data_IF_018222653254
#
_entry.id   IF_018222653254
#
_cell.length_a   1.000
_cell.length_b   1.000
_cell.length_c   1.000
_cell.angle_alpha   90.00
_cell.angle_beta   90.00
_cell.angle_gamma   90.00
#
_symmetry.space_group_name_H-M   'P 1'
#
loop_
_entity.id
_entity.type
_entity.pdbx_description
1 polymer ?
#
# COMPACT_ATOMS: atom_id res chain seq x y z
N UNK A 1 -17.67 1.22 -4.54
CA UNK A 1 -17.26 -0.13 -5.16
C UNK A 1 -18.20 -0.97 -6.40
N UNK A 2 -19.18 0.02 -6.41
CA UNK A 2 -20.28 0.06 -7.38
C UNK A 2 -19.91 0.65 -8.89
N UNK A 3 -19.01 1.58 -8.86
CA UNK A 3 -18.24 1.74 -9.88
C UNK A 3 -17.42 0.88 -10.68
N UNK A 4 -16.43 0.52 -9.79
CA UNK A 4 -15.71 -0.65 -10.42
C UNK A 4 -16.35 -1.97 -10.92
N UNK A 5 -17.12 -2.32 -10.14
CA UNK A 5 -17.97 -3.59 -10.09
C UNK A 5 -18.88 -2.75 -11.72
N UNK A 6 -19.29 -2.33 -12.00
CA UNK A 6 -20.19 -2.18 -12.95
C UNK A 6 -19.00 -1.95 -14.44
N UNK A 7 -17.90 -1.30 -14.79
CA UNK A 7 -16.90 -1.06 -15.23
C UNK A 7 -16.02 -2.18 -15.50
N UNK A 8 -15.93 -3.18 -14.71
CA UNK A 8 -15.54 -4.60 -14.64
C UNK A 8 -16.60 -5.47 -15.85
N UNK A 9 -17.60 -5.64 -15.23
CA UNK A 9 -18.56 -6.00 -15.55
C UNK A 9 -18.80 -5.57 -17.77
N UNK A 10 -18.73 -4.57 -17.96
CA UNK A 10 -18.53 -3.95 -19.02
C UNK A 10 -17.42 -4.77 -19.83
N UNK A 11 -15.94 -4.36 -19.46
CA UNK A 11 -14.96 -5.32 -19.89
C UNK A 11 -15.60 -6.80 -19.99
N UNK A 12 -15.82 -7.55 -19.16
CA UNK A 12 -16.06 -8.79 -19.19
C UNK A 12 -16.53 -9.24 -20.31
N UNK A 13 -18.14 -8.73 -20.46
CA UNK A 13 -18.83 -8.77 -21.35
C UNK A 13 -18.56 -9.03 -22.37
N UNK A 14 -17.52 -7.94 -22.92
CA UNK A 14 -16.79 -7.88 -24.53
C UNK A 14 -15.82 -9.39 -24.57
N UNK A 15 -15.54 -9.89 -23.61
CA UNK A 15 -14.40 -11.08 -23.69
C UNK A 15 -15.57 -12.53 -23.41
N UNK A 16 -16.93 -12.16 -23.97
CA UNK A 16 -18.23 -13.15 -23.70
C UNK A 16 -18.55 -14.12 -22.16
N UNK A 17 -17.98 -12.91 -21.31
CA UNK A 17 -18.45 -13.53 -20.18
C UNK A 17 -20.23 -13.36 -19.62
N UNK A 18 -20.49 -14.34 -19.59
CA UNK A 18 -22.13 -13.94 -19.63
C UNK A 18 -22.19 -14.63 -18.28
N UNK A 19 -21.86 -15.38 -16.95
CA UNK A 19 -22.00 -15.96 -15.84
C UNK A 19 -21.97 -15.22 -14.33
N UNK A 20 -20.86 -14.30 -15.15
CA UNK A 20 -20.92 -13.10 -13.72
C UNK A 20 -21.61 -11.90 -13.34
N UNK A 21 -22.07 -11.98 -12.23
CA UNK A 21 -22.87 -10.81 -11.82
C UNK A 21 -22.11 -9.83 -11.02
N UNK A 22 -21.31 -10.03 -10.56
CA UNK A 22 -20.65 -8.94 -9.72
C UNK A 22 -19.27 -9.67 -9.92
N UNK A 23 -18.47 -8.12 -9.72
CA UNK A 23 -17.03 -7.96 -9.54
C UNK A 23 -16.80 -7.15 -8.12
N UNK A 24 -15.84 -7.66 -7.48
CA UNK A 24 -15.61 -7.35 -6.04
C UNK A 24 -14.09 -7.02 -5.89
N UNK A 25 -13.72 -5.99 -5.70
CA UNK A 25 -12.53 -5.79 -4.83
C UNK A 25 -12.58 -6.18 -3.29
N UNK A 26 -11.09 -7.16 -3.97
CA UNK A 26 -10.94 -8.06 -2.76
C UNK A 26 -9.58 -7.67 -1.94
N UNK A 27 -9.31 -7.30 -0.38
CA UNK A 27 -8.32 -6.37 -0.02
C UNK A 27 -7.98 -7.44 1.57
N UNK A 28 -6.31 -7.27 1.53
CA UNK A 28 -6.44 -8.06 2.74
C UNK A 28 -4.72 -6.81 3.32
N UNK A 29 -5.04 -6.02 4.52
CA UNK A 29 -4.05 -5.12 4.73
C UNK A 29 -3.42 -5.95 5.87
N UNK A 30 -1.78 -5.77 5.51
CA UNK A 30 -1.03 -6.17 6.48
C UNK A 30 -0.53 -5.40 7.20
N UNK A 31 -0.97 -5.47 9.02
CA UNK A 31 -0.79 -4.11 10.01
C UNK A 31 0.32 -4.54 10.81
N UNK A 32 1.58 -3.43 10.25
CA UNK A 32 2.33 -3.27 11.14
C UNK A 32 2.28 -2.64 12.12
N UNK A 33 3.21 -2.74 13.55
CA UNK A 33 3.02 -2.05 14.60
C UNK A 33 4.27 -2.24 15.90
N UNK A 34 4.45 -1.42 16.70
CA UNK A 34 5.55 -1.79 17.58
C UNK A 34 4.49 -1.73 19.05
N UNK A 35 5.22 -2.70 19.91
CA UNK A 35 4.77 -2.89 21.34
C UNK A 35 5.90 -2.65 22.22
N UNK A 36 5.59 -2.26 23.45
CA UNK A 36 6.68 -1.63 24.19
C UNK A 36 5.76 -1.56 25.43
N UNK A 37 6.71 -1.36 26.31
CA UNK A 37 6.58 -1.67 28.06
C UNK A 37 5.76 -0.73 28.40
N UNK A 38 4.22 -0.68 29.23
CA UNK A 38 3.72 0.44 29.37
C UNK A 38 4.13 1.27 30.57
N UNK A 39 4.91 1.10 31.65
CA UNK A 39 5.85 1.48 32.57
C UNK A 39 6.73 2.37 31.83
N UNK A 40 7.61 2.11 30.61
CA UNK A 40 8.28 2.91 30.31
C UNK A 40 7.60 3.83 29.34
N UNK A 41 6.63 3.28 28.73
CA UNK A 41 5.37 4.83 27.40
C UNK A 41 4.71 5.98 28.88
N UNK A 42 4.89 5.50 30.11
CA UNK A 42 3.76 6.35 30.83
C UNK A 42 4.92 7.35 31.46
N UNK A 43 6.23 7.00 31.11
CA UNK A 43 7.69 7.73 31.89
C UNK A 43 7.81 9.01 30.98
N UNK A 44 7.43 8.91 29.25
CA UNK A 44 7.38 9.26 27.97
C UNK A 44 6.23 10.24 27.32
N UNK A 45 6.41 11.48 27.49
CA UNK A 45 4.91 12.48 27.18
C UNK A 45 5.18 12.82 25.94
N UNK A 46 6.28 12.47 24.62
CA UNK A 46 6.27 12.69 23.80
C UNK A 46 5.91 11.37 22.98
N UNK A 47 6.10 10.35 23.18
CA UNK A 47 5.54 9.29 23.47
C UNK A 47 3.91 9.07 23.44
N UNK A 48 3.64 9.62 24.59
CA UNK A 48 2.18 9.57 25.06
C UNK A 48 1.32 10.82 24.35
N UNK A 49 1.75 11.76 24.11
CA UNK A 49 0.84 13.00 23.00
C UNK A 49 0.96 13.14 21.34
N UNK A 50 2.39 12.74 20.82
CA UNK A 50 2.49 12.12 19.55
C UNK A 50 3.21 10.99 19.18
N UNK A 51 2.72 10.14 19.99
CA UNK A 51 2.84 9.02 19.71
C UNK A 51 4.42 8.38 19.01
N UNK A 52 5.02 8.83 18.65
CA UNK A 52 6.57 9.02 18.41
C UNK A 52 7.61 9.51 19.34
N UNK A 53 9.12 9.29 19.44
CA UNK A 53 10.16 9.88 20.19
C UNK A 53 10.47 10.97 19.74
N UNK A 54 10.53 12.41 20.23
CA UNK A 54 10.82 13.38 20.26
C UNK A 54 12.87 14.09 20.21
N UNK A 55 12.88 13.56 21.37
CA UNK A 55 13.96 13.88 21.93
C UNK A 55 14.52 12.49 22.64
N UNK A 56 15.83 12.42 23.22
CA UNK A 56 17.00 11.19 24.02
C UNK A 56 17.64 10.69 23.12
N UNK A 57 18.43 9.71 24.02
CA UNK A 57 19.42 8.86 23.21
C UNK A 57 18.67 8.11 22.30
N UNK A 58 19.58 6.88 20.75
CA UNK A 58 19.10 6.71 20.46
C UNK A 58 19.45 5.33 20.91
N UNK A 59 18.69 3.66 20.94
CA UNK A 59 18.70 2.73 21.63
C UNK A 59 20.43 2.21 21.58
N UNK A 60 20.79 1.27 22.35
CA UNK A 60 22.06 0.52 22.17
C UNK A 60 22.31 -0.23 20.87
N UNK A 61 20.96 -0.76 20.26
CA UNK A 61 20.76 -1.99 19.24
C UNK A 61 19.76 -1.30 18.19
N UNK A 62 20.11 -1.30 17.70
CA UNK A 62 19.21 -1.22 15.80
C UNK A 62 18.82 -2.41 14.90
N UNK A 63 18.97 -2.15 13.95
CA UNK A 63 18.41 -3.31 12.59
C UNK A 63 19.81 -4.34 12.24
N UNK A 64 20.78 -4.68 13.16
CA UNK A 64 22.02 -5.24 13.00
C UNK A 64 21.54 -6.96 12.07
N UNK A 65 21.96 -6.51 11.25
CA UNK A 65 21.60 -8.51 10.71
C UNK A 65 20.10 -8.90 10.56
N UNK A 66 19.36 -8.10 10.82
CA UNK A 66 18.15 -7.74 10.59
C UNK A 66 17.50 -9.21 11.79
N UNK A 67 18.24 -9.24 12.96
CA UNK A 67 18.09 -10.42 14.09
C UNK A 67 16.83 -10.87 14.94
N UNK A 68 16.49 -9.37 14.86
CA UNK A 68 15.15 -9.34 15.29
C UNK A 68 14.15 -9.83 14.42
N UNK A 69 13.65 -9.93 13.14
CA UNK A 69 13.12 -10.45 12.51
C UNK A 69 12.99 -11.92 12.20
N UNK A 70 14.34 -12.53 12.16
CA UNK A 70 14.80 -14.04 11.91
C UNK A 70 14.70 -14.53 13.45
N UNK A 71 14.51 -13.63 14.48
CA UNK A 71 14.11 -13.95 16.01
C UNK A 71 13.55 -14.47 16.33
N UNK A 72 13.48 -15.45 17.11
CA UNK A 72 12.07 -16.34 18.00
C UNK A 72 11.55 -14.99 18.80
N UNK A 73 10.27 -15.57 18.96
CA UNK A 73 8.87 -14.24 19.39
C UNK A 73 9.17 -14.66 21.05
N UNK A 74 9.28 -13.71 21.64
CA UNK A 74 9.14 -13.62 23.16
C UNK A 74 8.03 -14.13 23.76
N UNK A 75 8.07 -14.94 24.57
CA UNK A 75 6.57 -15.37 25.09
C UNK A 75 5.94 -14.76 25.94
N UNK A 76 6.26 -13.45 26.61
CA UNK A 76 5.51 -12.22 26.69
C UNK A 76 4.91 -11.58 25.77
N UNK A 77 4.86 -11.62 24.60
CA UNK A 77 4.52 -11.17 23.18
C UNK A 77 3.67 -12.52 22.77
N UNK A 78 4.41 -13.42 22.83
CA UNK A 78 3.35 -14.49 21.88
C UNK A 78 2.23 -14.52 22.97
N UNK A 79 2.24 -14.57 23.73
CA UNK A 79 1.09 -14.33 24.65
C UNK A 79 0.10 -13.46 24.72
N UNK A 80 0.38 -11.66 24.16
CA UNK A 80 -0.38 -10.76 23.57
C UNK A 80 -0.89 -11.56 22.54
N UNK A 81 -0.18 -12.24 21.64
CA UNK A 81 -0.29 -11.80 20.28
C UNK A 81 -1.27 -13.01 20.29
N UNK A 82 -1.58 -14.28 21.10
CA UNK A 82 -2.44 -14.94 20.74
C UNK A 82 -3.81 -14.67 21.30
N UNK A 83 -3.68 -13.35 22.07
CA UNK A 83 -4.82 -13.18 22.91
C UNK A 83 -5.62 -12.09 22.27
N UNK A 84 -4.59 -11.45 20.85
CA UNK A 84 -5.52 -10.71 19.76
C UNK A 84 -6.18 -11.39 19.03
N UNK A 85 -5.21 -12.69 18.22
CA UNK A 85 -5.80 -13.44 18.04
C UNK A 85 -7.28 -14.09 17.69
N UNK A 86 -7.36 -14.84 19.63
CA UNK A 86 -9.05 -14.80 20.19
C UNK A 86 -9.66 -13.79 20.08
N UNK A 87 -9.43 -12.42 20.24
CA UNK A 87 -10.56 -11.37 20.17
C UNK A 87 -10.84 -11.23 18.69
N UNK A 88 -9.96 -11.05 17.80
CA UNK A 88 -10.33 -11.21 16.65
C UNK A 88 -11.41 -12.16 16.01
N UNK A 89 -10.98 -13.58 16.28
CA UNK A 89 -11.85 -14.26 15.65
C UNK A 89 -13.25 -14.51 16.19
N UNK A 90 -13.66 -13.66 17.70
CA UNK A 90 -14.76 -14.09 18.05
C UNK A 90 -15.76 -12.60 17.28
N UNK A 91 -14.81 -11.61 17.17
CA UNK A 91 -15.36 -10.70 16.09
C UNK A 91 -15.64 -11.31 14.25
N UNK A 92 -15.20 -12.33 13.70
CA UNK A 92 -15.38 -12.81 12.90
C UNK A 92 -14.33 -12.00 11.89
N UNK A 93 -13.16 -11.63 12.48
CA UNK A 93 -11.92 -10.98 11.64
C UNK A 93 -10.84 -12.30 12.06
N UNK A 94 -10.40 -12.95 10.32
CA UNK A 94 -9.35 -14.02 9.93
C UNK A 94 -8.05 -13.37 10.02
N UNK A 95 -7.51 -13.45 11.54
CA UNK A 95 -6.01 -12.67 11.75
C UNK A 95 -5.63 -14.68 11.55
N UNK A 96 -4.29 -14.20 11.01
CA UNK A 96 -4.42 -15.73 10.68
C UNK A 96 -2.41 -15.80 11.00
N UNK A 97 -1.53 -14.45 10.47
CA UNK A 97 -0.47 -14.46 10.32
C UNK A 97 0.26 -13.39 11.63
N UNK A 98 1.51 -13.70 12.59
CA UNK A 98 1.79 -12.75 13.05
C UNK A 98 3.15 -12.78 13.58
N UNK A 99 4.12 -12.47 12.92
CA UNK A 99 5.77 -12.19 13.21
C UNK A 99 6.19 -11.43 13.91
N UNK A 100 7.75 -10.86 14.32
CA UNK A 100 8.37 -10.09 14.45
C UNK A 100 8.71 -9.37 12.87
N UNK A 101 8.56 -8.02 12.57
CA UNK A 101 9.30 -7.11 11.58
C UNK A 101 10.97 -6.63 11.78
N UNK A 102 11.68 -6.06 11.12
CA UNK A 102 13.26 -5.42 10.65
C UNK A 102 13.26 -4.64 12.32
N UNK A 103 12.41 -3.67 12.65
CA UNK A 103 13.06 -3.16 13.82
C UNK A 103 12.66 -3.54 15.02
N UNK A 104 13.50 -3.48 16.07
CA UNK A 104 13.24 -3.31 17.59
C UNK A 104 12.00 -3.24 18.13
N UNK A 105 11.11 -4.29 18.68
CA UNK A 105 10.02 -4.28 18.95
C UNK A 105 8.60 -4.29 17.85
N UNK A 106 9.31 -4.34 16.99
CA UNK A 106 8.27 -4.22 15.49
C UNK A 106 7.55 -5.53 15.21
N UNK A 107 6.07 -5.78 15.10
CA UNK A 107 5.68 -6.49 14.39
C UNK A 107 4.87 -6.20 14.03
N UNK A 108 3.99 -8.07 12.68
CA UNK A 108 3.14 -7.62 11.62
C UNK A 108 1.77 -8.57 12.44
N UNK A 109 0.68 -8.10 11.52
CA UNK A 109 -0.26 -9.35 11.90
C UNK A 109 -1.23 -9.10 10.50
N UNK A 110 -0.92 -10.06 9.59
CA UNK A 110 -1.76 -10.34 8.42
C UNK A 110 -2.67 -11.07 8.06
N UNK A 111 -4.55 -10.70 8.23
CA UNK A 111 -5.65 -11.21 8.27
C UNK A 111 -5.55 -11.86 6.74
N UNK A 112 -6.52 -13.30 6.57
CA UNK A 112 -6.93 -13.55 5.56
C UNK A 112 -7.68 -12.44 4.55
N UNK A 113 -7.79 -12.41 3.62
CA UNK A 113 -8.56 -11.00 2.27
C UNK A 113 -9.72 -11.31 2.42
N UNK A 114 -10.31 -10.17 2.60
CA UNK A 114 -11.94 -10.35 2.00
C UNK A 114 -12.51 -9.10 1.32
N UNK A 115 -13.77 -9.00 1.14
CA UNK A 115 -14.36 -7.54 0.47
C UNK A 115 -13.77 -6.56 0.71
N UNK A 116 -13.50 -5.95 0.31
CA UNK A 116 -12.87 -3.87 0.37
C UNK A 116 -13.16 -3.53 1.20
N UNK A 117 -14.73 -3.46 1.46
CA UNK A 117 -15.35 -2.59 2.72
C UNK A 117 -15.15 -3.47 4.24
N UNK A 118 -15.39 -4.88 3.78
CA UNK A 118 -15.13 -5.86 4.88
C UNK A 118 -13.87 -5.47 5.55
N UNK A 119 -13.03 -5.76 4.97
CA UNK A 119 -11.58 -5.73 5.13
C UNK A 119 -10.81 -4.48 5.55
N UNK A 120 -11.86 -3.14 5.26
CA UNK A 120 -11.95 -1.69 5.95
C UNK A 120 -12.40 -2.00 7.67
N UNK A 121 -13.54 -1.99 7.75
CA UNK A 121 -14.25 -2.45 8.59
C UNK A 121 -12.93 -3.33 9.81
N UNK A 122 -12.75 -4.49 9.40
CA UNK A 122 -11.86 -5.38 10.14
C UNK A 122 -10.49 -5.33 10.11
N UNK A 123 -9.74 -3.94 9.31
CA UNK A 123 -8.58 -3.61 9.91
C UNK A 123 -8.97 -2.20 11.05
N UNK A 124 -10.00 -1.57 11.21
CA UNK A 124 -10.11 -0.55 12.38
C UNK A 124 -10.57 -1.42 13.22
N UNK A 125 -11.32 -2.80 13.29
CA UNK A 125 -11.68 -3.17 14.92
C UNK A 125 -10.30 -3.74 14.75
N UNK A 126 -9.35 -4.20 13.86
CA UNK A 126 -7.46 -4.84 14.30
C UNK A 126 -6.79 -4.16 15.10
N UNK A 127 -6.93 -2.84 14.74
CA UNK A 127 -6.18 -1.62 15.34
C UNK A 127 -6.65 -1.37 16.83
N UNK A 128 -8.23 -1.58 17.10
CA UNK A 128 -8.62 -1.26 18.11
C UNK A 128 -8.34 -2.48 19.26
N UNK A 129 -8.77 -3.65 18.75
CA UNK A 129 -8.33 -4.84 19.73
C UNK A 129 -6.73 -4.95 19.74
N UNK A 130 -5.96 -4.44 18.90
CA UNK A 130 -4.04 -4.60 18.96
C UNK A 130 -4.18 -3.15 20.18
N UNK A 131 -4.80 -2.47 20.65
CA UNK A 131 -4.45 -1.15 21.58
C UNK A 131 -5.09 -1.95 22.79
N UNK A 132 -6.17 -2.24 22.75
CA UNK A 132 -6.81 -2.80 23.98
C UNK A 132 -6.59 -3.95 24.48
N UNK A 133 -5.95 -5.09 24.04
CA UNK A 133 -5.05 -6.15 23.97
C UNK A 133 -3.98 -5.94 24.92
N UNK A 134 -3.16 -5.32 24.00
CA UNK A 134 -1.74 -5.08 24.45
C UNK A 134 -1.55 -3.96 26.38
N UNK A 135 -2.62 -3.18 26.50
CA UNK A 135 -2.93 -2.59 27.62
C UNK A 135 -3.10 -3.89 28.88
N UNK A 136 -4.29 -4.76 28.39
CA UNK A 136 -4.23 -6.10 29.18
C UNK A 136 -3.26 -6.85 29.62
N UNK A 137 -2.21 -6.71 28.76
CA UNK A 137 -0.63 -7.62 28.94
C UNK A 137 0.36 -6.30 29.12
N UNK A 138 0.06 -5.36 29.97
CA UNK A 138 0.99 -4.17 30.47
C UNK A 138 2.07 -3.91 29.41
N UNK A 139 0.95 -3.84 28.35
CA UNK A 139 2.12 -3.12 26.93
C UNK A 139 1.29 -2.08 26.48
N UNK A 140 1.93 -1.09 25.45
CA UNK A 140 1.15 -0.50 24.84
C UNK A 140 1.54 -0.50 22.57
N UNK A 141 0.32 -0.65 22.40
CA UNK A 141 0.62 -0.92 20.75
C UNK A 141 0.83 0.62 20.49
N UNK A 142 1.92 1.03 19.70
CA UNK A 142 1.85 2.22 18.48
C UNK A 142 1.73 2.04 17.44
N UNK A 143 0.69 2.90 16.58
CA UNK A 143 0.50 2.25 15.26
C UNK A 143 0.86 4.22 14.98
N UNK A 144 1.34 4.30 14.95
CA UNK A 144 2.50 5.78 14.47
C UNK A 144 3.20 5.09 13.55
N UNK A 145 3.40 6.14 12.33
CA UNK A 145 4.22 4.92 11.33
C UNK A 145 5.68 5.31 11.53
N UNK A 146 6.45 6.03 12.31
CA UNK A 146 7.74 6.20 12.63
C UNK A 146 7.88 6.60 13.87
N UNK A 147 7.37 5.42 15.13
CA UNK A 147 7.61 5.65 16.47
C UNK A 147 8.99 6.42 16.66
N UNK A 148 10.43 5.69 16.14
CA UNK A 148 11.77 5.85 16.12
C UNK A 148 12.39 6.12 15.48
N UNK A 149 13.31 7.24 15.22
CA UNK A 149 13.95 7.34 14.21
C UNK A 149 15.25 6.24 14.30
N UNK A 150 15.41 6.08 13.26
CA UNK A 150 16.70 5.81 12.58
C UNK A 150 16.65 4.07 12.36
N UNK A 151 14.96 3.93 12.54
CA UNK A 151 14.71 2.46 12.61
C UNK A 151 13.77 2.11 10.89
N UNK A 152 13.03 1.32 11.10
CA UNK A 152 11.77 0.71 10.14
C UNK A 152 10.95 1.38 10.72
N UNK A 153 10.09 2.28 10.04
CA UNK A 153 8.25 2.42 10.61
C UNK A 153 7.52 1.67 10.32
N UNK A 154 6.44 1.91 10.63
CA UNK A 154 4.86 0.95 10.55
C UNK A 154 4.11 1.35 9.34
N UNK A 155 3.73 0.59 8.72
CA UNK A 155 2.50 0.74 7.26
C UNK A 155 1.77 -0.42 7.57
N UNK A 156 1.09 -0.15 6.50
CA UNK A 156 -0.20 -1.40 5.66
C UNK A 156 0.29 -1.83 4.40
N UNK A 157 0.35 -2.93 4.19
CA UNK A 157 0.58 -3.32 2.68
C UNK A 157 -0.82 -3.85 2.44
N UNK A 158 -1.51 -2.91 1.49
CA UNK A 158 -2.76 -2.71 1.18
C UNK A 158 -2.57 -3.57 0.11
N UNK A 159 -2.92 -5.12 0.00
CA UNK A 159 -2.97 -6.27 -0.93
C UNK A 159 -4.62 -6.16 -1.32
N UNK A 160 -4.61 -5.50 -3.10
CA UNK A 160 -5.88 -5.57 -3.18
C UNK A 160 -6.04 -6.38 -4.81
N UNK A 161 -6.84 -7.15 -5.23
CA UNK A 161 -7.23 -7.36 -6.39
C UNK A 161 -8.48 -7.67 -7.16
N UNK A 162 -9.12 -7.99 -8.00
CA UNK A 162 -10.49 -8.01 -8.20
C UNK A 162 -10.86 -9.15 -8.27
N UNK A 163 -12.16 -9.82 -8.33
CA UNK A 163 -12.81 -11.01 -8.28
C UNK A 163 -14.66 -10.94 -8.66
N UNK A 164 -14.29 -11.86 -9.68
CA UNK A 164 -16.02 -12.18 -10.00
C UNK A 164 -16.71 -13.06 -8.65
N UNK A 165 -17.66 -12.94 -8.62
CA UNK A 165 -18.72 -13.82 -7.91
C UNK A 165 -18.47 -15.41 -7.84
N UNK A 166 -17.97 -15.83 -9.41
CA UNK A 166 -18.09 -17.30 -9.99
C UNK A 166 -16.49 -17.42 -9.45
N UNK A 167 -15.72 -16.29 -8.92
CA UNK A 167 -14.34 -16.83 -8.22
C UNK A 167 -13.33 -16.43 -9.29
N UNK A 168 -13.21 -15.52 -10.40
CA UNK A 168 -12.39 -15.51 -12.01
C UNK A 168 -11.73 -14.33 -10.99
N UNK A 169 -10.56 -14.57 -10.69
CA UNK A 169 -9.65 -13.35 -10.23
C UNK A 169 -9.00 -12.29 -11.85
N UNK A 170 -9.16 -11.15 -12.11
CA UNK A 170 -8.86 -10.62 -12.93
C UNK A 170 -7.60 -9.99 -13.17
N UNK A 171 -6.96 -10.17 -12.12
CA UNK A 171 -4.89 -9.96 -11.67
C UNK A 171 -4.74 -11.07 -11.93
N UNK A 172 -5.67 -12.12 -12.03
CA UNK A 172 -4.33 -13.90 -12.55
C UNK A 172 -4.03 -14.10 -13.87
N UNK A 173 -2.61 -13.87 -13.84
CA UNK A 173 -1.93 -14.18 -15.21
C UNK A 173 -1.82 -15.13 -15.67
N UNK A 174 -2.58 -16.20 -15.05
CA UNK A 174 -2.58 -17.63 -15.40
C UNK A 174 -1.22 -18.28 -16.07
N UNK A 175 -1.11 -19.12 -16.58
CA UNK A 175 0.55 -20.25 -16.77
C UNK A 175 0.99 -19.57 -18.05
N UNK A 176 0.28 -18.65 -18.74
CA UNK A 176 0.97 -18.39 -20.11
C UNK A 176 0.43 -16.65 -20.27
N UNK A 177 0.91 -16.10 -19.40
CA UNK A 177 0.80 -14.51 -19.61
C UNK A 177 0.29 -13.77 -20.39
N UNK A 178 1.31 -14.24 -21.68
CA UNK A 178 1.35 -13.47 -22.81
C UNK A 178 0.35 -13.85 -23.89
N UNK A 179 -0.58 -15.17 -23.69
CA UNK A 179 -1.74 -15.41 -24.45
C UNK A 179 -2.87 -14.99 -23.58
N UNK A 180 -2.83 -14.17 -22.29
CA UNK A 180 -4.02 -14.17 -21.81
C UNK A 180 -4.48 -12.68 -21.51
N UNK A 181 -5.03 -12.19 -23.07
CA UNK A 181 -5.54 -10.86 -23.77
C UNK A 181 -6.65 -10.44 -22.52
N UNK A 182 -6.74 -10.95 -21.89
CA UNK A 182 -8.46 -10.17 -20.90
C UNK A 182 -7.17 -9.82 -19.57
N UNK A 183 -6.13 -10.41 -19.11
CA UNK A 183 -5.44 -9.98 -18.07
C UNK A 183 -4.57 -9.17 -18.52
N UNK A 184 -4.01 -9.02 -19.64
CA UNK A 184 -3.69 -8.11 -20.14
C UNK A 184 -3.76 -6.30 -20.48
N UNK A 185 -4.82 -6.71 -21.00
CA UNK A 185 -5.98 -5.41 -20.84
C UNK A 185 -6.01 -4.51 -19.34
N UNK A 186 -6.42 -5.92 -18.46
CA UNK A 186 -6.92 -5.29 -17.18
C UNK A 186 -5.80 -4.94 -16.77
N UNK A 187 -4.22 -5.40 -16.99
CA UNK A 187 -2.88 -4.63 -16.68
C UNK A 187 -2.94 -3.64 -16.88
N UNK A 188 -3.33 -3.46 -18.33
CA UNK A 188 -2.77 -1.86 -19.33
C UNK A 188 -3.76 -1.27 -18.60
N UNK A 189 -4.70 -1.37 -18.02
CA UNK A 189 -6.05 0.01 -17.31
C UNK A 189 -5.53 -0.10 -15.95
N UNK A 190 -5.36 -0.97 -15.39
CA UNK A 190 -4.30 -0.55 -14.18
C UNK A 190 -3.31 0.02 -14.16
N UNK A 191 -2.11 -0.20 -15.09
CA UNK A 191 -0.94 0.95 -15.33
C UNK A 191 -1.37 2.49 -16.00
N UNK A 192 -2.42 2.06 -16.58
CA UNK A 192 -3.13 3.78 -17.24
C UNK A 192 -3.51 4.87 -16.09
N UNK A 193 -4.47 3.46 -15.02
CA UNK A 193 -5.13 4.45 -14.14
C UNK A 193 -4.14 4.85 -13.07
N UNK A 194 -3.15 4.29 -12.42
CA UNK A 194 -1.84 4.62 -11.75
C UNK A 194 -0.98 6.04 -12.30
N UNK A 195 -0.78 5.38 -13.24
CA UNK A 195 -0.03 6.78 -14.21
C UNK A 195 -0.45 8.42 -14.11
N UNK A 196 -1.75 8.03 -14.86
CA UNK A 196 -2.70 8.93 -14.97
C UNK A 196 -2.98 9.84 -13.57
N UNK A 197 -2.82 8.89 -12.42
CA UNK A 197 -3.70 9.61 -10.81
C UNK A 197 -2.50 9.19 -9.98
N UNK A 198 -1.40 9.02 -10.08
CA UNK A 198 -0.29 8.83 -9.62
C UNK A 198 -0.43 9.95 -8.40
N UNK A 199 -0.63 11.11 -8.52
CA UNK A 199 -0.66 12.24 -7.44
C UNK A 199 -1.66 11.96 -6.41
N UNK A 200 -2.79 11.91 -6.79
CA UNK A 200 -4.18 11.31 -6.35
C UNK A 200 -4.24 9.78 -5.58
N UNK A 201 -3.13 9.13 -6.18
CA UNK A 201 -3.05 8.05 -5.22
C UNK A 201 -2.17 7.98 -4.37
N UNK A 202 -0.96 9.02 -4.16
CA UNK A 202 0.11 9.47 -3.70
C UNK A 202 -0.68 10.07 -2.16
N UNK A 203 -1.80 11.19 -2.90
CA UNK A 203 -2.32 11.79 -1.51
C UNK A 203 -3.22 11.13 -0.61
N UNK A 204 -3.77 9.96 -1.45
CA UNK A 204 -4.85 8.92 -0.37
C UNK A 204 -3.73 7.95 0.69
N UNK A 205 -2.85 8.03 0.54
CA UNK A 205 -1.55 7.42 1.62
C UNK A 205 -0.56 8.97 2.21
N UNK A 206 -1.69 10.40 2.12
CA UNK A 206 -0.72 11.11 2.77
C UNK A 206 -1.57 11.42 4.03
N UNK A 207 -0.20 11.52 5.24
CA UNK A 207 -0.17 11.74 6.67
C UNK A 207 1.09 12.37 7.39
N UNK A 208 0.99 12.65 8.53
CA UNK A 208 2.25 13.73 9.21
C UNK A 208 3.17 12.33 9.68
N UNK A 209 2.73 11.13 9.94
CA UNK A 209 3.59 10.32 10.32
C UNK A 209 4.59 9.41 9.13
N UNK A 210 3.30 9.47 8.10
CA UNK A 210 3.81 8.70 6.97
C UNK A 210 5.73 10.13 5.88
N UNK A 211 5.01 11.19 6.48
CA UNK A 211 6.36 12.28 6.07
C UNK A 211 7.46 11.86 6.98
N UNK A 212 7.47 11.36 8.08
CA UNK A 212 8.82 10.86 8.56
C UNK A 212 9.42 9.24 7.87
N UNK A 213 8.16 8.29 8.29
CA UNK A 213 8.29 7.11 7.33
C UNK A 213 8.92 7.03 6.08
N UNK A 214 8.34 7.50 5.12
CA UNK A 214 8.46 7.33 3.26
C UNK A 214 10.11 7.55 2.79
N UNK A 215 10.37 6.83 2.05
CA UNK A 215 11.75 6.96 1.52
C UNK A 215 12.58 6.06 1.89
N UNK A 216 12.39 5.14 3.16
CA UNK A 216 13.54 4.56 3.45
C UNK A 216 13.02 3.71 4.51
N UNK A 217 13.88 2.39 4.48
CA UNK A 217 14.08 1.52 6.00
C UNK A 217 12.73 0.66 5.35
N UNK A 218 12.43 0.00 4.47
CA UNK A 218 11.00 -0.55 3.50
C UNK A 218 10.20 -0.08 3.23
N UNK A 219 10.33 1.16 3.81
CA UNK A 219 9.32 2.51 3.37
C UNK A 219 9.22 3.29 1.90
N UNK A 220 8.11 2.97 0.82
CA UNK A 220 8.32 3.02 -0.50
C UNK A 220 8.69 4.58 -1.18
N UNK A 221 9.37 5.37 -1.76
CA UNK A 221 9.90 6.87 -1.99
C UNK A 221 8.02 7.57 -2.62
N UNK A 222 8.66 8.67 -2.17
CA UNK A 222 7.31 9.51 -2.66
C UNK A 222 6.66 9.80 -4.11
N UNK A 223 7.26 9.04 -5.01
CA UNK A 223 7.23 8.85 -6.19
C UNK A 223 6.38 7.48 -6.96
N UNK A 224 5.20 7.46 -6.88
CA UNK A 224 4.29 6.62 -7.22
C UNK A 224 4.75 5.62 -8.53
N UNK A 225 5.25 4.35 -8.50
CA UNK A 225 5.49 3.80 -9.78
C UNK A 225 5.42 2.20 -9.54
N UNK A 226 5.12 1.20 -10.14
CA UNK A 226 4.76 -0.34 -10.54
C UNK A 226 5.76 -1.00 -10.47
N UNK A 227 6.18 -1.61 -9.78
CA UNK A 227 6.65 -3.13 -9.75
C UNK A 227 6.01 -4.31 -10.88
N UNK A 228 6.27 -4.34 -11.87
CA UNK A 228 5.93 -5.89 -12.23
C UNK A 228 6.82 -7.11 -12.66
N UNK A 229 7.54 -7.74 -11.96
CA UNK A 229 8.74 -8.23 -12.11
C UNK A 229 9.20 -8.64 -13.35
N UNK A 230 10.44 -9.25 -13.85
CA UNK A 230 10.78 -9.75 -14.67
C UNK A 230 10.06 -10.66 -16.18
N UNK A 231 9.56 -11.40 -15.49
CA UNK A 231 8.61 -12.22 -16.69
C UNK A 231 7.21 -11.03 -17.13
N UNK A 232 6.58 -10.21 -16.55
CA UNK A 232 5.37 -9.91 -17.26
C UNK A 232 5.74 -8.16 -17.70
N UNK A 233 7.26 -7.40 -16.95
CA UNK A 233 7.88 -6.44 -18.31
C UNK A 233 8.37 -7.12 -19.42
N UNK A 234 8.74 -7.97 -19.59
CA UNK A 234 9.45 -8.89 -20.82
C UNK A 234 8.18 -9.12 -21.71
N UNK A 235 6.78 -9.40 -21.02
CA UNK A 235 5.63 -9.58 -21.76
C UNK A 235 5.23 -7.74 -22.45
N UNK A 236 5.21 -7.15 -21.71
CA UNK A 236 5.07 -5.20 -21.92
C UNK A 236 6.01 -4.96 -23.26
N UNK A 237 7.20 -5.33 -22.49
CA UNK A 237 8.14 -5.18 -23.89
C UNK A 237 8.08 -5.44 -25.31
N UNK A 238 7.59 -6.63 -25.09
CA UNK A 238 7.86 -7.45 -26.52
C UNK A 238 5.90 -6.90 -27.14
N UNK A 239 5.19 -6.38 -26.38
CA UNK A 239 4.08 -5.58 -26.90
C UNK A 239 4.30 -4.46 -27.11
N UNK A 240 4.73 -3.78 -26.98
CA UNK A 240 5.12 -2.37 -27.01
C UNK A 240 6.22 -2.43 -28.20
N UNK A 241 7.69 -3.49 -28.17
CA UNK A 241 8.40 -3.04 -29.18
C UNK A 241 8.17 -4.14 -30.33
N UNK A 242 7.34 -4.75 -30.75
CA UNK A 242 6.92 -5.95 -32.04
C UNK A 242 5.81 -5.85 -32.14
N UNK A 243 4.51 -5.18 -30.91
CA UNK A 243 3.12 -5.39 -31.47
C UNK A 243 2.51 -6.58 -31.12
N UNK A 244 3.18 -7.71 -30.62
CA UNK A 244 2.97 -8.94 -30.73
C UNK A 244 3.93 -9.91 -28.90
N UNK A 245 3.17 -10.21 -27.95
CA UNK A 245 4.04 -11.13 -27.57
C UNK A 245 3.95 -12.83 -27.66
N UNK A 246 5.19 -13.59 -28.22
CA UNK A 246 5.18 -14.87 -28.46
C UNK A 246 5.48 -15.44 -27.46
N UNK A 247 6.07 -15.09 -26.84
CA UNK A 247 6.79 -16.24 -25.36
C UNK A 247 6.24 -15.46 -23.82
N UNK A 248 6.80 -15.87 -22.86
CA UNK A 248 7.22 -15.48 -21.52
C UNK A 248 7.85 -16.63 -21.20
N UNK A 249 8.74 -15.43 -19.86
CA UNK A 249 10.15 -16.03 -19.42
C UNK A 249 9.15 -17.36 -18.59
N UNK A 250 9.97 -18.43 -18.71
CA UNK A 250 9.20 -19.72 -18.09
C UNK A 250 10.43 -19.34 -16.59
N UNK A 251 9.49 -19.87 -15.78
CA UNK A 251 9.97 -19.82 -13.84
C UNK A 251 11.56 -21.18 -13.91
N UNK A 252 12.74 -20.23 -13.83
CA UNK A 252 13.33 -21.33 -14.16
C UNK A 252 13.41 -22.29 -12.80
N UNK A 253 14.23 -23.55 -12.49
CA UNK A 253 14.07 -24.54 -11.24
C UNK A 253 15.64 -24.13 -10.66
N UNK A 254 15.64 -23.94 -9.52
CA UNK A 254 16.57 -23.52 -8.85
C UNK A 254 17.03 -25.16 -8.79
N UNK A 255 18.35 -25.39 -9.10
CA UNK A 255 19.03 -26.72 -8.93
C UNK A 255 19.72 -26.61 -7.93
N UNK A 256 20.02 -27.16 -6.88
CA UNK A 256 20.50 -27.23 -5.52
C UNK A 256 21.94 -27.32 -5.47
N UNK A 257 22.44 -28.25 -6.65
CA UNK A 257 23.35 -29.48 -6.90
C UNK A 257 23.12 -30.76 -6.13
N UNK A 258 22.29 -30.65 -4.95
CA UNK A 258 22.40 -31.94 -4.07
C UNK A 258 21.28 -32.66 -4.54
N UNK A 259 21.48 -34.07 -4.83
CA UNK A 259 20.64 -34.85 -5.46
C UNK A 259 19.73 -35.80 -4.82
N UNK A 260 19.70 -35.24 -3.23
CA UNK A 260 18.92 -35.47 -2.16
C UNK A 260 17.68 -34.23 -1.94
N UNK A 261 17.73 -32.98 -2.67
CA UNK A 261 16.66 -32.13 -2.61
C UNK A 261 15.94 -32.27 -3.90
N UNK A 262 14.50 -31.48 -3.66
CA UNK A 262 13.94 -31.36 -4.66
C UNK A 262 14.31 -30.27 -5.48
N UNK A 263 14.26 -30.24 -6.65
CA UNK A 263 14.49 -29.14 -7.70
C UNK A 263 13.49 -28.05 -6.88
N UNK A 264 13.58 -26.94 -6.27
CA UNK A 264 12.84 -25.67 -6.19
C UNK A 264 12.62 -24.54 -7.50
N UNK A 265 11.11 -24.40 -7.04
CA UNK A 265 11.02 -23.54 -8.44
C UNK A 265 11.45 -22.06 -8.27
N UNK A 266 12.43 -21.36 -8.79
CA UNK A 266 12.35 -20.06 -8.73
C UNK A 266 10.85 -19.20 -8.74
N UNK A 267 10.68 -18.37 -7.01
CA UNK A 267 9.95 -17.46 -7.32
C UNK A 267 9.71 -16.79 -8.36
N UNK A 268 9.08 -16.61 -9.55
CA UNK A 268 9.37 -15.18 -10.01
C UNK A 268 8.90 -14.10 -9.86
N UNK A 269 8.34 -14.16 -8.59
CA UNK A 269 7.99 -12.61 -7.80
C UNK A 269 9.12 -12.16 -6.91
N UNK A 270 9.86 -11.84 -7.37
CA UNK A 270 11.04 -10.91 -6.65
C UNK A 270 10.61 -9.99 -6.20
N UNK A 271 10.39 -9.95 -4.83
CA UNK A 271 9.46 -8.38 -4.52
C UNK A 271 10.49 -7.52 -4.49
N UNK A 272 10.46 -6.66 -4.98
CA UNK A 272 10.72 -5.39 -5.31
C UNK A 272 10.15 -4.73 -3.83
N UNK A 273 11.02 -4.49 -2.75
CA UNK A 273 10.85 -3.67 -1.53
C UNK A 273 10.56 -2.48 -1.36
N UNK A 274 11.14 -1.82 -2.40
CA UNK A 274 11.27 -0.44 -2.38
C UNK A 274 9.81 0.41 -3.57
N UNK A 275 9.55 -0.78 -4.13
CA UNK A 275 8.43 -0.13 -4.93
C UNK A 275 7.36 0.23 -4.03
N UNK A 276 6.48 1.18 -4.08
CA UNK A 276 5.08 1.54 -3.64
C UNK A 276 4.20 0.79 -4.34
N UNK A 277 4.01 0.52 -5.35
CA UNK A 277 2.69 -0.20 -6.46
C UNK A 277 3.30 -1.63 -6.56
N UNK A 278 3.56 -3.13 -6.00
CA UNK A 278 4.27 -3.73 -6.53
C UNK A 278 2.72 -4.83 -7.25
N UNK A 279 3.43 -5.57 -8.63
CA UNK A 279 2.40 -6.66 -9.02
C UNK A 279 2.92 -8.04 -8.22
N UNK A 280 1.85 -8.96 -7.22
CA UNK A 280 2.69 -9.77 -6.69
C UNK A 280 1.44 -11.17 -7.11
N UNK A 281 1.84 -11.39 -8.02
CA UNK A 281 1.38 -13.01 -8.24
C UNK A 281 0.13 -12.79 -8.92
N UNK A 282 -0.81 -12.02 -8.17
CA UNK A 282 -2.39 -12.27 -8.92
C UNK A 282 -3.10 -10.73 -7.68
N UNK A 283 -2.08 -10.18 -7.72
CA UNK A 283 -2.75 -8.80 -6.65
C UNK A 283 -1.85 -7.86 -7.00
N UNK A 284 -2.05 -6.76 -7.06
CA UNK A 284 -1.00 -5.71 -6.48
C UNK A 284 -1.39 -5.50 -4.85
N UNK A 285 0.41 -4.69 -4.48
CA UNK A 285 0.35 -4.41 -3.13
C UNK A 285 0.63 -2.89 -2.86
N UNK A 286 -0.20 -2.08 -1.93
CA UNK A 286 0.04 -0.68 -2.35
C UNK A 286 0.26 -0.65 -0.81
N UNK A 287 2.13 -0.34 -0.99
CA UNK A 287 2.69 0.25 0.51
C UNK A 287 2.89 1.14 1.10
N UNK A 288 2.05 2.20 0.42
CA UNK A 288 2.43 3.51 1.05
C UNK A 288 1.09 4.09 2.52
N UNK A 289 0.49 3.04 2.68
CA UNK A 289 -0.54 3.57 3.92
C UNK A 289 0.16 3.45 5.02
N UNK A 290 -0.57 4.52 6.17
CA UNK A 290 0.16 4.72 7.24
C UNK A 290 -0.08 3.79 8.61
N UNK A 291 0.67 3.09 9.61
CA UNK A 291 -0.06 2.45 10.34
C UNK A 291 -1.13 2.72 10.83
N UNK A 292 -1.02 4.16 11.43
CA UNK A 292 -2.33 4.61 11.78
C UNK A 292 -3.63 4.60 11.10
N UNK A 293 -3.29 4.68 9.42
CA UNK A 293 -4.12 5.43 8.88
C UNK A 293 -5.57 4.02 8.92
N UNK A 294 -6.98 4.50 8.59
CA UNK A 294 -7.59 3.86 7.67
C UNK A 294 -7.17 3.32 6.25
N UNK A 295 -7.13 2.11 5.43
CA UNK A 295 -7.19 2.18 4.08
C UNK A 295 -8.01 2.34 3.29
N UNK A 296 -9.51 3.07 3.84
CA UNK A 296 -10.57 3.39 3.09
C UNK A 296 -10.32 4.73 2.29
N UNK A 297 -9.66 5.24 2.42
CA UNK A 297 -8.74 6.31 1.39
C UNK A 297 -8.20 6.07 0.27
N UNK A 298 -7.14 4.67 0.01
CA UNK A 298 -6.21 4.53 -0.86
C UNK A 298 -7.05 3.39 -1.65
N UNK A 299 -8.15 2.41 -0.85
CA UNK A 299 -8.88 1.57 -1.56
C UNK A 299 -10.17 2.79 -2.95
N UNK A 300 -10.60 3.49 -1.79
CA UNK A 300 -11.45 4.48 -2.27
C UNK A 300 -10.99 4.94 -3.95
N UNK A 301 -9.96 5.95 -3.74
CA UNK A 301 -8.89 6.12 -4.78
C UNK A 301 -8.92 4.83 -5.56
N UNK A 302 -7.81 4.27 -5.64
CA UNK A 302 -7.43 2.92 -6.44
C UNK A 302 -9.04 2.24 -7.27
N UNK A 303 -10.00 2.10 -6.68
CA UNK A 303 -11.02 1.39 -6.82
C UNK A 303 -12.02 2.40 -8.30
N UNK A 304 -11.32 3.60 -7.94
CA UNK A 304 -12.39 4.79 -8.43
C UNK A 304 -11.64 5.07 -10.09
N UNK A 305 -10.26 5.16 -9.89
CA UNK A 305 -9.32 5.49 -11.11
C UNK A 305 -9.28 4.24 -11.98
N UNK A 306 -9.41 2.61 -11.17
CA UNK A 306 -9.37 1.78 -12.15
C UNK A 306 -10.51 1.59 -12.72
N UNK A 307 -11.80 2.35 -12.30
CA UNK A 307 -13.26 2.04 -13.24
C UNK A 307 -12.90 3.10 -14.34
N UNK A 308 -12.32 4.27 -14.06
CA UNK A 308 -12.78 5.94 -14.76
C UNK A 308 -11.62 4.59 -16.14
N UNK A 309 -10.94 4.15 -16.34
CA UNK A 309 -9.84 3.09 -16.73
C UNK A 309 -10.28 2.69 -17.72
N UNK A 310 -11.32 1.48 -16.96
CA UNK A 310 -12.22 0.46 -17.43
C UNK A 310 -13.16 0.83 -18.18
N UNK A 311 -13.66 2.54 -17.82
CA UNK A 311 -14.59 3.09 -18.36
C UNK A 311 -14.79 3.55 -19.68
N UNK A 312 -13.35 4.39 -20.25
CA UNK A 312 -12.85 4.63 -21.30
C UNK A 312 -12.33 3.63 -22.22
N UNK A 313 -12.03 2.38 -21.82
CA UNK A 313 -11.76 1.50 -22.42
C UNK A 313 -13.06 0.83 -22.72
N UNK A 314 -13.66 0.53 -22.24
CA UNK A 314 -15.13 -0.15 -22.61
C UNK A 314 -15.90 0.50 -23.99
N UNK A 315 -15.62 2.37 -23.56
CA UNK A 315 -16.16 2.97 -24.50
C UNK A 315 -15.63 3.33 -25.53
N UNK A 316 -14.65 2.72 -25.86
CA UNK A 316 -13.69 2.85 -26.98
C UNK A 316 -14.04 1.23 -27.90
N UNK A 317 -13.82 0.35 -26.99
CA UNK A 317 -13.80 -1.28 -27.80
C UNK A 317 -15.59 -1.87 -27.59
N UNK A 318 -16.28 -1.20 -27.11
CA UNK A 318 -17.69 -1.50 -27.65
C UNK A 318 -18.28 -0.97 -28.74
N UNK A 319 -17.47 0.35 -29.32
CA UNK A 319 -17.77 0.63 -30.52
C UNK A 319 -17.07 0.15 -31.81
N UNK A 320 -16.14 -0.97 -31.79
CA UNK A 320 -15.39 -1.36 -32.65
C UNK A 320 -15.93 -2.43 -33.68
N UNK A 321 -16.17 -2.58 -34.82
CA UNK A 321 -16.42 -3.63 -35.21
C UNK A 321 -15.88 -4.74 -35.46
N UNK A 322 -13.86 -5.16 -35.13
CA UNK A 322 -13.64 -6.23 -34.96
C UNK A 322 -13.05 -5.92 -33.21
N UNK A 323 -13.74 -6.70 -32.43
CA UNK A 323 -13.35 -6.32 -30.89
C UNK A 323 -11.81 -7.12 -30.50
N UNK A 324 -11.24 -8.38 -31.48
CA UNK A 324 -10.08 -8.54 -31.49
C UNK A 324 -8.80 -8.29 -31.69
N UNK A 325 -8.65 -7.72 -32.72
CA UNK A 325 -8.26 -6.34 -33.27
C UNK A 325 -7.90 -5.13 -32.48
N UNK A 326 -8.47 -4.54 -32.08
CA UNK A 326 -9.33 -3.32 -31.18
C UNK A 326 -8.42 -3.71 -29.96
N UNK A 327 -8.91 -4.93 -29.51
CA UNK A 327 -8.46 -5.10 -28.31
C UNK A 327 -6.76 -4.92 -28.11
N UNK A 328 -6.38 -5.72 -29.30
CA UNK A 328 -5.20 -5.85 -28.91
C UNK A 328 -4.27 -4.41 -29.33
N UNK A 329 -4.53 -3.99 -30.56
CA UNK A 329 -4.24 -2.15 -30.45
C UNK A 329 -4.40 -1.64 -29.31
N UNK A 330 -5.53 -1.58 -28.64
CA UNK A 330 -5.80 -0.88 -26.79
C UNK A 330 -4.58 -1.43 -26.13
N UNK A 331 -4.50 -2.85 -25.88
CA UNK A 331 -3.39 -3.31 -25.30
C UNK A 331 -2.18 -2.33 -25.25
N UNK A 332 -1.56 -3.25 -26.85
CA UNK A 332 -0.44 -2.16 -27.39
C UNK A 332 -0.38 -0.40 -26.95
N UNK A 333 -1.37 0.45 -27.11
CA UNK A 333 -1.75 1.73 -27.16
C UNK A 333 -1.67 2.00 -25.20
N UNK A 334 -1.93 1.00 -24.51
CA UNK A 334 -1.80 1.22 -23.13
C UNK A 334 -0.50 1.22 -22.20
N UNK A 335 0.25 -0.18 -22.96
CA UNK A 335 1.57 -0.06 -22.40
C UNK A 335 2.45 0.21 -22.95
N UNK A 336 2.46 1.06 -24.38
CA UNK A 336 3.20 2.55 -24.88
C UNK A 336 2.81 3.56 -24.15
N UNK A 337 1.80 3.86 -23.90
CA UNK A 337 1.61 5.74 -23.04
C UNK A 337 1.86 5.79 -21.98
N UNK A 338 1.89 4.04 -21.21
CA UNK A 338 1.73 4.18 -19.65
C UNK A 338 3.08 3.54 -19.14
N UNK A 339 3.82 3.15 -19.82
CA UNK A 339 4.86 2.28 -19.39
C UNK A 339 5.99 2.88 -18.52
N UNK A 340 5.93 4.61 -18.89
CA UNK A 340 6.44 5.26 -17.96
C UNK A 340 6.45 5.26 -16.29
N UNK A 341 5.25 4.36 -15.97
CA UNK A 341 5.58 4.10 -15.02
C UNK A 341 5.84 3.16 -14.14
N UNK A 342 6.45 2.45 -14.87
CA UNK A 342 7.04 0.96 -15.07
C UNK A 342 8.50 1.08 -14.14
N UNK A 343 8.62 0.71 -12.71
CA UNK A 343 10.15 0.52 -12.51
C UNK A 343 10.51 -0.45 -11.49
N UNK A 344 11.59 -1.71 -11.80
CA UNK A 344 11.90 -2.72 -11.19
C UNK A 344 12.90 -2.30 -10.72
N UNK A 345 13.56 -1.34 -10.64
CA UNK A 345 15.12 -1.46 -10.01
C UNK A 345 14.70 -0.76 -8.37
N UNK A 346 15.79 -0.45 -7.86
CA UNK A 346 15.85 0.54 -6.83
C UNK A 346 14.99 2.14 -6.73
N UNK A 347 14.03 1.65 -5.75
CA UNK A 347 13.24 2.81 -5.91
C UNK A 347 13.76 4.15 -4.59
N UNK A 348 15.21 3.81 -3.95
CA UNK A 348 15.65 4.77 -2.91
C UNK A 348 17.20 5.14 -3.70
N UNK A 349 17.01 4.84 -4.99
CA UNK A 349 18.40 5.39 -5.54
C UNK A 349 18.12 7.21 -6.02
N UNK A 350 18.90 7.80 -6.22
CA UNK A 350 19.36 9.26 -6.34
C UNK A 350 18.85 9.12 -8.19
N UNK A 351 19.38 8.30 -8.79
CA UNK A 351 19.36 8.24 -10.07
C UNK A 351 17.93 7.62 -10.39
N UNK A 352 17.04 7.12 -9.55
CA UNK A 352 15.28 7.12 -9.57
C UNK A 352 15.06 8.33 -9.75
N UNK A 353 15.17 9.07 -8.80
CA UNK A 353 14.75 10.26 -8.80
C UNK A 353 14.87 10.86 -9.90
N UNK A 354 16.08 11.10 -10.43
CA UNK A 354 16.06 12.09 -11.78
C UNK A 354 15.50 11.00 -13.12
N UNK A 355 15.41 9.84 -12.87
CA UNK A 355 14.67 9.08 -13.65
C UNK A 355 13.55 9.35 -13.67
N UNK A 356 12.76 9.62 -12.80
CA UNK A 356 11.24 9.55 -12.50
C UNK A 356 11.01 11.33 -12.80
N UNK A 357 11.73 12.50 -12.55
CA UNK A 357 11.99 13.43 -13.23
C UNK A 357 11.47 13.87 -14.79
N UNK A 358 12.22 12.84 -15.40
CA UNK A 358 13.28 12.94 -16.91
C UNK A 358 11.75 12.19 -17.14
N UNK A 359 10.72 11.25 -16.49
CA UNK A 359 9.44 10.74 -16.98
C UNK A 359 8.17 11.35 -16.47
N UNK A 360 8.88 12.25 -15.99
CA UNK A 360 7.83 13.59 -15.43
C UNK A 360 6.72 13.22 -14.63
N UNK A 361 7.13 11.94 -13.46
CA UNK A 361 6.40 11.33 -12.46
C UNK A 361 6.42 12.23 -11.58
N UNK A 362 5.40 12.60 -10.33
CA UNK A 362 5.37 13.39 -9.31
C UNK A 362 6.26 12.90 -8.40
N UNK A 363 6.65 13.96 -7.69
CA UNK A 363 7.88 13.33 -6.43
C UNK A 363 7.33 14.17 -5.66
N UNK A 364 5.96 13.89 -4.60
CA UNK A 364 5.13 14.25 -3.58
C UNK A 364 5.61 14.13 -2.27
N UNK A 365 6.68 14.69 -1.92
CA UNK A 365 7.28 14.21 -0.23
C UNK A 365 6.34 14.19 0.69
N UNK A 366 5.87 15.34 0.67
CA UNK A 366 5.34 16.27 2.08
C UNK A 366 3.33 15.78 1.81
N UNK A 367 2.71 15.61 3.13
CA UNK A 367 1.35 15.74 3.15
C UNK A 367 0.90 17.00 2.52
N UNK A 368 1.89 17.86 2.94
CA UNK A 368 1.03 19.69 2.54
C UNK A 368 1.21 19.86 0.84
N UNK A 369 1.82 19.52 0.24
CA UNK A 369 1.95 19.33 -0.98
C UNK A 369 1.35 18.01 -1.97
N UNK A 370 0.65 16.60 -0.84
CA UNK A 370 -0.18 16.02 -1.53
C UNK A 370 -1.64 16.17 -1.30
N UNK A 371 -1.81 17.00 -0.37
CA UNK A 371 -3.30 17.47 -0.15
C UNK A 371 -4.12 18.06 -1.75
N UNK A 372 -3.55 18.90 -1.89
CA UNK A 372 -3.95 19.51 -3.38
C UNK A 372 -4.63 18.53 -4.40
N UNK A 373 -3.82 17.69 -4.71
CA UNK A 373 -4.40 16.62 -5.49
C UNK A 373 -5.81 15.90 -5.12
N UNK A 374 -6.33 16.04 -4.45
CA UNK A 374 -7.66 15.43 -3.34
C UNK A 374 -8.71 16.64 -4.34
N UNK A 375 -8.41 17.86 -4.63
CA UNK A 375 -9.04 19.03 -4.91
C UNK A 375 -8.85 19.53 -6.56
N UNK A 376 -7.88 18.73 -7.00
CA UNK A 376 -7.80 18.97 -8.50
C UNK A 376 -8.66 19.04 -9.23
N UNK A 377 -9.28 19.73 -10.45
CA UNK A 377 -10.37 19.70 -11.22
C UNK A 377 -10.51 18.02 -12.11
N UNK A 378 -9.69 17.32 -12.45
CA UNK A 378 -9.58 15.92 -12.68
C UNK A 378 -10.00 14.78 -11.26
N UNK A 379 -9.58 15.17 -10.33
CA UNK A 379 -9.93 14.49 -8.95
C UNK A 379 -11.56 14.52 -9.13
N UNK A 380 -12.13 16.15 -9.01
CA UNK A 380 -13.33 16.36 -8.52
C UNK A 380 -14.46 15.86 -9.68
N UNK A 381 -13.61 16.04 -11.12
CA UNK A 381 -14.48 15.50 -12.05
C UNK A 381 -14.16 13.88 -12.09
N UNK A 382 -13.53 13.33 -11.73
CA UNK A 382 -13.31 11.94 -11.40
C UNK A 382 -14.73 11.31 -10.41
N UNK A 383 -14.29 12.18 -9.16
CA UNK A 383 -15.37 11.41 -8.20
C UNK A 383 -16.65 11.48 -8.66
N UNK A 384 -17.58 12.94 -8.82
CA UNK A 384 -18.53 13.41 -9.21
C UNK A 384 -18.96 12.22 -10.71
N UNK A 385 -18.60 12.09 -11.19
CA UNK A 385 -18.80 11.07 -12.42
C UNK A 385 -19.01 9.35 -12.24
N UNK A 386 -18.77 9.68 -11.30
CA UNK A 386 -19.13 7.90 -10.55
C UNK A 386 -19.70 8.39 -9.36
N UNK A 387 -20.17 9.32 -8.67
CA UNK A 387 -21.22 9.59 -7.26
C UNK A 387 -20.52 9.06 -6.59
N UNK A 388 -19.34 9.47 -6.23
CA UNK A 388 -18.50 8.89 -5.10
C UNK A 388 -18.33 9.88 -4.12
N UNK A 389 -17.74 11.35 -4.46
CA UNK A 389 -17.71 12.47 -3.73
C UNK A 389 -18.28 13.44 -4.80
N UNK A 390 -18.68 14.11 -3.92
CA UNK A 390 -19.29 15.86 -4.45
C UNK A 390 -17.66 16.50 -4.71
N UNK A 391 -17.49 18.01 -5.19
CA UNK A 391 -16.76 18.82 -4.71
C UNK A 391 -16.56 19.73 -3.53
N UNK A 392 -17.78 19.65 -2.75
CA UNK A 392 -17.62 20.14 -1.43
C UNK A 392 -17.01 19.31 -0.39
N UNK A 393 -17.37 17.63 -0.50
CA UNK A 393 -16.67 16.68 0.04
C UNK A 393 -15.74 16.68 0.18
N UNK A 394 -14.82 16.73 -1.13
CA UNK A 394 -13.31 16.46 -1.26
C UNK A 394 -12.83 18.34 -0.86
N UNK A 395 -13.24 18.97 -0.64
CA UNK A 395 -12.78 20.70 -0.04
C UNK A 395 -12.91 20.56 1.24
N UNK A 396 -13.91 19.84 1.96
CA UNK A 396 -14.18 19.70 3.54
C UNK A 396 -13.31 18.44 3.96
N UNK A 397 -12.48 17.42 3.02
CA UNK A 397 -11.82 16.52 3.46
C UNK A 397 -10.06 17.21 3.41
N UNK A 398 -10.38 17.60 2.80
CA UNK A 398 -8.39 18.59 1.97
C UNK A 398 -8.26 19.50 3.56
N UNK A 399 -9.46 20.35 3.62
CA UNK A 399 -9.37 20.86 4.92
C UNK A 399 -9.26 21.04 6.17
N UNK A 400 -9.63 19.25 6.46
CA UNK A 400 -9.45 18.48 8.00
C UNK A 400 -8.14 17.44 7.69
N UNK A 401 -7.88 17.28 6.80
CA UNK A 401 -5.86 16.90 6.81
C UNK A 401 -5.47 18.17 7.11
N UNK A 402 -5.29 19.44 6.35
CA UNK A 402 -4.33 20.44 6.55
C UNK A 402 -4.81 20.71 8.75
N UNK A 403 -6.00 20.82 8.93
CA UNK A 403 -6.24 21.20 10.25
C UNK A 403 -5.33 19.92 11.21
N UNK A 404 -5.28 18.52 10.36
CA UNK A 404 -5.04 17.72 11.30
C UNK A 404 -3.61 17.43 11.59
N UNK A 405 -2.48 18.29 9.87
CA UNK A 405 -1.38 18.30 10.21
C UNK A 405 -0.80 19.31 10.84
N UNK A 406 -1.89 20.50 11.25
CA UNK A 406 -1.32 21.68 11.91
C UNK A 406 -1.32 21.18 13.28
N UNK A 407 -2.31 20.42 13.74
CA UNK A 407 -2.67 19.76 15.43
C UNK A 407 -1.46 19.06 15.29
N UNK A 408 -1.16 18.77 14.80
CA UNK A 408 -0.05 17.48 15.25
C UNK A 408 1.65 17.83 15.27
N UNK A 409 1.94 18.88 14.45
CA UNK A 409 3.15 19.90 14.68
C UNK A 409 2.80 20.37 15.68
N UNK A 410 1.69 21.25 15.82
CA UNK A 410 1.63 22.08 17.35
C UNK A 410 2.08 21.19 18.40
N UNK A 411 1.47 19.90 18.71
CA UNK A 411 1.53 18.99 19.47
C UNK A 411 3.13 18.70 19.80
N UNK A 412 3.69 18.52 18.95
CA UNK A 412 4.98 18.32 18.73
C UNK A 412 5.86 19.13 19.28
N UNK A 413 5.50 20.64 18.45
CA UNK A 413 6.34 21.68 18.93
C UNK A 413 6.30 22.31 20.91
N UNK A 414 4.91 22.09 21.28
CA UNK A 414 4.78 21.79 22.06
C UNK A 414 5.47 20.91 23.43
N UNK A 415 5.46 20.17 23.01
CA UNK A 415 5.98 18.96 23.45
C UNK A 415 7.57 18.87 24.00
N UNK A 416 8.32 19.44 22.73
CA UNK A 416 9.34 19.89 22.60
C UNK A 416 9.80 21.07 23.68
N UNK A 417 8.87 22.35 23.81
CA UNK A 417 9.10 22.88 24.62
C UNK A 417 8.98 22.88 26.44
N UNK A 418 7.80 21.90 26.38
CA UNK A 418 8.07 21.66 27.32
C UNK A 418 9.31 20.85 28.35
N UNK A 419 9.84 20.02 27.31
CA UNK A 419 10.79 18.95 27.99
C UNK A 419 12.43 20.00 28.12
N UNK A 420 12.39 21.14 27.21
CA UNK A 420 13.70 21.82 26.73
C UNK A 420 13.56 23.19 27.18
N UNK A 421 12.27 23.60 27.48
CA UNK A 421 12.14 25.29 28.24
C UNK A 421 12.59 25.13 29.40
N UNK A 422 13.33 25.93 29.85
CA UNK A 422 13.71 25.98 31.55
C UNK A 422 12.73 26.24 32.42
N UNK A 423 11.97 25.78 33.06
CA UNK A 423 11.04 26.02 33.90
C UNK A 423 11.21 27.41 35.10
N UNK A 424 9.98 28.12 35.20
CA UNK A 424 10.50 29.48 35.94
C UNK A 424 11.22 29.17 37.18
N UNK A 425 11.49 27.76 38.10
CA UNK A 425 11.91 27.19 39.06
C UNK A 425 13.83 27.02 39.05
N UNK A 426 13.52 26.65 37.47
CA UNK A 426 15.20 26.22 37.31
C UNK A 426 15.74 27.74 36.90
N UNK A 427 15.21 28.68 36.34
CA UNK A 427 16.12 29.95 36.70
C UNK A 427 15.99 30.65 38.16
N UNK A 428 15.35 30.23 39.29
CA UNK A 428 15.50 30.54 41.02
C UNK A 428 16.81 29.87 41.31
N UNK A 429 17.15 28.81 40.78
CA UNK A 429 18.16 28.21 41.28
C UNK A 429 19.95 28.54 40.69
N UNK A 430 19.97 29.37 39.54
CA UNK A 430 21.07 29.49 38.78
C UNK A 430 21.41 31.06 39.16
N UNK A 431 20.78 31.55 40.18
CA UNK A 431 21.17 33.00 40.63
C UNK A 431 21.93 32.96 41.93
#
# INVERSE_FOLDING_TARGET
MDAINEQSLRILKLFGNTTSKKVTPSVGAEQEYFIVDRDKYLQRKDLIFSGRTLFGAMPPKGQELDDHYFGAIRERIGAFMKDVNKELWKMGVSAKTQHNEVAPAQHELAPIYAQCNTATDNNQLTMEVLKKVAYRHNLVCLLHEKPFAGVNGSGKHNNWSITTDDGINLLDPGKTPHENIQFLLVLGAVMKAVDTHADLLRESASDVGNDHRLGANEAPPAIISMFLGEQLEDVVMQLIDKGDATNSIQKGKLKTGASTLPDLNKDATDRNRTSPFAFTGNKFEFRMVGSSDSIAPANVVLNTIVAESFREIADELEKADNFDMACHDMIKKLFTEHHRIVFNGNGYSDEWVEEAERRGLPNIKSMVDAVPALTAPKAIKLFESFGVFTESELRSRAEIKYEAYAKAINIEAKSCLLYTSPSPRDRSVSR
#
